data_IF_450669531258
#
_entry.id   IF_450669531258
#
_cell.length_a   1.000
_cell.length_b   1.000
_cell.length_c   1.000
_cell.angle_alpha   90.00
_cell.angle_beta   90.00
_cell.angle_gamma   90.00
#
_symmetry.space_group_name_H-M   'P 1'
#
loop_
_entity.id
_entity.type
_entity.pdbx_description
1 polymer ?
#
# COMPACT_ATOMS: atom_id res chain seq x y z
N UNK A 1 34.94 -17.00 32.27
CA UNK A 1 34.47 -15.56 32.16
C UNK A 1 35.97 -15.38 31.01
N UNK A 2 35.13 -15.09 29.94
CA UNK A 2 35.97 -14.41 28.82
C UNK A 2 35.13 -13.12 28.44
N UNK A 3 35.90 -12.03 28.29
CA UNK A 3 35.17 -11.07 27.70
C UNK A 3 35.39 -10.85 26.18
N UNK A 4 34.65 -10.50 25.24
CA UNK A 4 34.55 -10.61 23.72
C UNK A 4 34.68 -9.07 23.86
N UNK A 5 36.04 -8.76 23.52
CA UNK A 5 36.17 -6.95 22.83
C UNK A 5 35.54 -6.97 21.66
N UNK A 6 34.35 -5.98 21.38
CA UNK A 6 34.18 -5.17 20.21
C UNK A 6 34.74 -4.09 19.58
N UNK A 7 35.44 -4.17 18.60
CA UNK A 7 36.15 -3.48 17.99
C UNK A 7 34.93 -2.60 16.72
N UNK A 8 34.73 -1.79 17.38
CA UNK A 8 34.19 -0.39 16.83
C UNK A 8 35.43 0.13 15.21
N UNK A 9 34.68 0.42 14.42
CA UNK A 9 35.15 0.93 12.85
C UNK A 9 34.68 2.22 12.52
N UNK A 10 35.59 3.01 12.88
CA UNK A 10 35.46 4.83 12.94
C UNK A 10 35.18 4.94 11.20
N UNK A 11 34.81 4.95 10.30
CA UNK A 11 34.59 5.16 9.02
C UNK A 11 35.01 7.00 8.69
N UNK A 12 35.82 7.21 8.51
CA UNK A 12 36.33 8.51 8.25
C UNK A 12 35.36 9.38 6.83
N UNK A 13 34.64 10.30 6.56
CA UNK A 13 34.06 10.79 5.56
C UNK A 13 35.15 11.66 4.49
N UNK A 14 34.77 11.28 3.17
CA UNK A 14 35.34 11.80 2.40
C UNK A 14 35.17 12.95 1.74
N UNK A 15 36.25 13.79 1.44
CA UNK A 15 36.37 15.29 0.76
C UNK A 15 35.71 15.78 -0.45
N UNK A 16 35.10 16.69 -0.56
CA UNK A 16 34.52 17.57 -1.16
C UNK A 16 35.59 18.19 -2.55
N UNK A 17 35.79 17.97 -3.60
CA UNK A 17 36.70 18.73 -4.49
C UNK A 17 35.45 19.41 -5.16
N UNK A 18 35.83 21.11 -5.11
CA UNK A 18 35.03 22.18 -5.49
C UNK A 18 35.93 22.40 -6.86
N UNK A 19 34.89 22.29 -7.97
CA UNK A 19 35.46 22.64 -9.62
C UNK A 19 34.84 23.71 -10.05
N UNK A 20 35.72 25.24 -9.77
CA UNK A 20 34.88 25.97 -10.42
C UNK A 20 35.63 26.37 -11.89
N UNK A 21 34.98 26.18 -12.62
CA UNK A 21 35.19 27.32 -14.37
C UNK A 21 34.01 28.08 -14.78
N UNK A 22 34.30 28.93 -14.77
CA UNK A 22 34.24 30.74 -15.58
C UNK A 22 34.18 30.29 -16.65
N UNK A 23 33.31 31.22 -17.32
CA UNK A 23 34.01 31.80 -19.17
C UNK A 23 33.07 30.64 -20.05
N UNK A 24 32.38 31.53 -20.83
CA UNK A 24 32.19 33.01 -21.80
C UNK A 24 30.87 33.00 -21.85
N UNK A 25 30.63 34.31 -21.62
CA UNK A 25 29.46 34.98 -22.61
C UNK A 25 29.90 34.97 -23.65
N UNK A 26 28.79 35.37 -24.90
CA UNK A 26 28.74 35.48 -26.35
C UNK A 26 27.57 36.34 -26.52
N UNK A 27 27.51 37.43 -26.62
CA UNK A 27 26.65 38.23 -27.35
C UNK A 27 26.20 38.39 -28.70
N UNK A 28 25.04 37.34 -29.12
CA UNK A 28 24.68 38.07 -30.66
C UNK A 28 23.55 38.98 -30.72
N UNK A 29 23.35 40.13 -30.87
CA UNK A 29 22.31 40.59 -31.54
C UNK A 29 21.94 40.34 -33.09
N UNK A 30 20.78 40.35 -32.61
CA UNK A 30 20.04 40.21 -34.70
C UNK A 30 18.70 40.28 -34.47
N UNK A 31 17.87 41.09 -34.85
CA UNK A 31 16.92 41.61 -36.00
C UNK A 31 15.79 40.40 -36.06
N UNK A 32 15.00 41.39 -35.20
CA UNK A 32 12.77 41.49 -35.81
C UNK A 32 12.68 40.74 -37.00
N UNK A 33 11.84 39.89 -36.59
CA UNK A 33 10.83 40.15 -37.69
C UNK A 33 9.38 38.76 -37.24
N UNK A 34 8.44 40.38 -36.89
CA UNK A 34 6.89 39.94 -36.12
C UNK A 34 6.09 38.95 -36.92
N UNK A 35 6.10 38.28 -37.38
CA UNK A 35 4.70 37.05 -37.62
C UNK A 35 4.14 36.78 -36.17
N UNK A 36 2.94 37.19 -36.17
CA UNK A 36 1.70 37.29 -35.66
C UNK A 36 0.85 36.19 -36.02
N UNK A 37 1.29 34.73 -35.50
CA UNK A 37 0.32 33.69 -35.38
C UNK A 37 -0.67 33.64 -34.28
N UNK A 38 -1.68 34.05 -34.72
CA UNK A 38 -3.12 33.49 -34.10
C UNK A 38 -3.34 32.32 -33.94
N UNK A 39 -3.03 31.38 -33.27
CA UNK A 39 -3.52 30.47 -32.70
C UNK A 39 -4.72 30.29 -32.38
N UNK A 40 -6.09 30.40 -32.59
CA UNK A 40 -7.58 30.14 -32.23
C UNK A 40 -7.55 28.54 -31.70
N UNK A 41 -7.03 28.37 -30.31
CA UNK A 41 -7.44 27.08 -29.81
C UNK A 41 -8.38 27.85 -29.54
N UNK A 42 -9.52 27.29 -30.40
CA UNK A 42 -11.22 26.93 -29.46
C UNK A 42 -11.47 25.71 -28.84
N UNK A 43 -10.66 25.95 -27.68
CA UNK A 43 -10.82 24.51 -26.68
C UNK A 43 -12.66 24.44 -26.42
N UNK A 44 -12.43 23.11 -27.19
CA UNK A 44 -13.90 22.77 -27.14
C UNK A 44 -14.10 21.91 -25.52
N UNK A 45 -14.71 22.85 -24.88
CA UNK A 45 -15.15 22.34 -23.23
C UNK A 45 -15.75 20.83 -23.58
N UNK A 46 -14.86 19.92 -23.31
CA UNK A 46 -15.81 18.65 -23.02
C UNK A 46 -16.24 18.66 -21.93
N UNK A 47 -17.99 19.23 -21.67
CA UNK A 47 -18.41 18.89 -20.53
C UNK A 47 -18.53 17.34 -20.28
N UNK A 48 -18.14 16.95 -19.65
CA UNK A 48 -18.31 15.81 -18.85
C UNK A 48 -19.38 15.43 -18.16
N UNK A 49 -20.76 15.28 -18.61
CA UNK A 49 -22.21 15.27 -17.82
C UNK A 49 -21.51 14.22 -16.67
N UNK A 50 -21.63 14.25 -15.87
CA UNK A 50 -21.46 13.61 -14.74
C UNK A 50 -22.84 12.57 -15.09
N UNK A 51 -22.70 11.32 -15.44
CA UNK A 51 -24.27 10.74 -15.65
C UNK A 51 -24.43 10.44 -14.13
N UNK A 52 -25.66 10.48 -13.39
CA UNK A 52 -25.91 10.64 -11.99
C UNK A 52 -25.33 8.90 -11.72
N UNK A 53 -24.56 9.12 -11.01
CA UNK A 53 -24.27 7.48 -10.73
C UNK A 53 -25.56 6.33 -10.17
N UNK A 54 -25.62 5.50 -11.21
CA UNK A 54 -26.95 4.70 -11.37
C UNK A 54 -26.59 4.03 -10.24
N UNK A 55 -27.04 3.96 -9.04
CA UNK A 55 -27.29 3.58 -7.58
C UNK A 55 -27.35 1.86 -8.08
N UNK A 56 -26.05 1.47 -8.18
CA UNK A 56 -26.03 -0.25 -8.60
C UNK A 56 -26.71 -0.85 -7.45
N UNK A 57 -27.99 -1.73 -7.67
CA UNK A 57 -29.20 -2.62 -6.68
C UNK A 57 -27.42 -3.04 -5.53
N UNK A 58 -27.71 -3.12 -4.25
CA UNK A 58 -26.55 -3.55 -3.38
C UNK A 58 -26.94 -5.07 -3.69
N UNK A 59 -25.75 -5.20 -4.63
CA UNK A 59 -25.31 -6.95 -4.61
C UNK A 59 -25.09 -7.46 -3.73
N UNK A 60 -25.84 -8.40 -3.01
CA UNK A 60 -25.41 -9.56 -2.15
C UNK A 60 -24.32 -10.04 -2.24
N UNK A 61 -23.82 -9.92 -3.26
CA UNK A 61 -22.32 -10.35 -2.93
C UNK A 61 -21.21 -9.08 -2.52
N UNK A 62 -22.01 -8.35 -2.33
CA UNK A 62 -20.12 -7.12 -1.57
C UNK A 62 -20.69 -7.95 -0.31
N UNK A 63 -19.71 -8.02 0.70
CA UNK A 63 -19.60 -8.43 1.99
C UNK A 63 -18.30 -8.15 1.96
N UNK A 64 -18.10 -7.98 4.03
CA UNK A 64 -16.70 -7.68 4.31
C UNK A 64 -17.19 -8.33 6.01
N UNK A 65 -16.48 -9.11 6.35
CA UNK A 65 -15.85 -9.86 7.81
C UNK A 65 -15.07 -9.00 8.03
N UNK A 66 -15.26 -8.57 9.56
CA UNK A 66 -14.16 -7.59 10.62
C UNK A 66 -13.73 -8.45 11.29
N UNK A 67 -12.65 -8.53 12.05
CA UNK A 67 -12.16 -8.83 13.19
C UNK A 67 -11.48 -7.84 13.86
N UNK A 68 -11.35 -7.80 15.72
CA UNK A 68 -11.04 -6.46 16.31
C UNK A 68 -9.90 -7.01 17.05
N UNK A 69 -8.67 -5.97 17.03
CA UNK A 69 -7.42 -6.69 17.77
C UNK A 69 -7.60 -5.20 18.49
N UNK A 70 -7.22 -5.78 19.92
CA UNK A 70 -6.49 -4.67 20.58
C UNK A 70 -4.57 -4.41 19.97
N UNK A 71 -4.43 -3.90 19.30
CA UNK A 71 -2.87 -4.75 18.72
C UNK A 71 -2.29 -5.83 18.98
N UNK A 72 -0.92 -6.24 19.29
CA UNK A 72 -0.86 -7.64 19.44
C UNK A 72 -0.65 -8.14 21.05
N UNK A 73 -1.72 -7.27 22.27
CA UNK A 73 -1.42 -7.75 22.94
C UNK A 73 -1.57 -9.17 23.99
N UNK A 74 -2.30 -10.03 23.30
CA UNK A 74 -2.25 -11.52 23.19
C UNK A 74 -2.02 -12.27 22.36
N UNK A 75 -1.06 -11.71 21.27
CA UNK A 75 -0.59 -12.44 20.09
C UNK A 75 -1.88 -12.48 18.97
N UNK A 76 -2.90 -12.28 19.15
CA UNK A 76 -4.14 -12.71 18.16
C UNK A 76 -3.71 -12.33 16.64
N UNK A 77 -3.44 -11.15 16.55
CA UNK A 77 -2.93 -10.59 15.08
C UNK A 77 -1.82 -10.77 14.87
N UNK A 78 -0.63 -11.50 15.50
CA UNK A 78 0.58 -12.33 15.04
C UNK A 78 0.22 -13.79 14.50
N UNK A 79 -1.15 -14.51 15.18
CA UNK A 79 -1.36 -15.27 14.83
C UNK A 79 -2.37 -15.27 13.04
N UNK A 80 -3.02 -14.33 13.13
CA UNK A 80 -3.79 -14.09 12.12
C UNK A 80 -2.87 -13.87 10.84
N UNK A 81 -1.71 -12.67 11.33
CA UNK A 81 -0.58 -12.85 10.22
C UNK A 81 0.66 -14.02 9.80
N UNK A 82 0.30 -15.31 10.46
CA UNK A 82 1.07 -16.08 10.48
C UNK A 82 0.25 -17.35 9.12
N UNK A 83 -1.60 -17.28 9.65
CA UNK A 83 -2.33 -17.76 9.09
C UNK A 83 -2.55 -17.17 7.78
N UNK A 84 -2.31 -15.84 7.50
CA UNK A 84 -2.27 -15.18 6.27
C UNK A 84 -1.73 -15.40 5.10
N UNK A 85 -0.19 -15.80 5.84
CA UNK A 85 0.81 -16.41 5.20
C UNK A 85 0.71 -17.59 4.63
N UNK A 86 0.50 -18.44 5.36
CA UNK A 86 0.21 -20.01 5.19
C UNK A 86 -0.79 -19.93 4.04
N UNK A 87 -2.16 -19.75 4.04
CA UNK A 87 -3.21 -19.69 3.12
C UNK A 87 -2.79 -19.15 2.33
N UNK A 88 -2.54 -17.58 1.62
CA UNK A 88 -2.20 -16.72 1.12
C UNK A 88 -0.97 -16.96 0.33
N UNK A 89 0.35 -17.84 0.62
CA UNK A 89 0.79 -17.66 -0.07
C UNK A 89 1.32 -17.87 -1.39
N UNK A 90 2.07 -17.32 -1.82
CA UNK A 90 2.31 -17.22 -3.40
C UNK A 90 1.34 -17.13 -3.85
N UNK A 91 0.35 -16.42 -3.68
CA UNK A 91 -1.09 -15.91 -4.63
C UNK A 91 -0.59 -14.52 -4.37
N UNK A 92 -0.74 -14.04 -6.04
CA UNK A 92 -0.21 -12.57 -6.46
C UNK A 92 -1.28 -11.43 -6.05
N UNK A 93 -0.92 -10.70 -5.10
CA UNK A 93 -1.16 -9.90 -4.30
C UNK A 93 -0.51 -8.42 -4.83
N UNK A 94 -1.69 -7.53 -5.12
CA UNK A 94 -1.20 -6.30 -5.07
C UNK A 94 -1.30 -5.17 -2.93
N UNK A 95 -0.46 -5.00 -3.17
CA UNK A 95 -0.20 -4.21 -1.53
C UNK A 95 0.14 -2.66 -1.85
N UNK A 96 -0.91 -2.07 -1.04
CA UNK A 96 -1.24 -0.12 -1.28
C UNK A 96 -1.31 -0.23 0.36
N UNK A 97 -0.21 1.34 -0.09
CA UNK A 97 -0.29 2.01 1.07
C UNK A 97 -0.59 3.24 0.58
N UNK A 98 -1.89 4.29 1.19
CA UNK A 98 -1.86 5.43 0.99
C UNK A 98 -1.71 6.01 2.23
N UNK A 99 -0.96 6.94 1.75
CA UNK A 99 -0.49 8.64 2.44
C UNK A 99 -1.05 9.39 1.75
N UNK A 100 -1.15 10.61 2.89
CA UNK A 100 -1.86 12.17 2.79
C UNK A 100 -1.77 12.58 1.13
N UNK A 101 -0.25 12.59 0.79
CA UNK A 101 0.53 13.01 -0.92
C UNK A 101 0.77 12.24 -1.78
N UNK A 102 0.52 10.42 -1.53
CA UNK A 102 0.92 9.74 -2.21
C UNK A 102 0.80 8.04 -1.66
N UNK A 103 0.57 7.93 -3.28
CA UNK A 103 0.10 6.04 -3.14
C UNK A 103 1.34 5.11 -3.37
N UNK A 104 1.99 3.99 -2.77
CA UNK A 104 2.54 3.37 -2.95
C UNK A 104 2.56 2.15 -3.38
N UNK A 105 2.60 1.21 -4.66
CA UNK A 105 1.72 -0.21 -5.03
C UNK A 105 2.96 -1.17 -5.45
N UNK A 106 3.24 -2.33 -4.85
CA UNK A 106 3.44 -3.40 -5.19
C UNK A 106 2.92 -4.34 -5.52
N UNK A 107 3.33 -5.33 -6.90
CA UNK A 107 2.44 -6.66 -7.17
C UNK A 107 3.41 -7.57 -6.73
N UNK A 108 3.20 -8.57 -5.65
CA UNK A 108 4.10 -9.64 -5.04
C UNK A 108 3.59 -10.44 -4.88
N UNK A 109 4.01 -11.74 -5.18
CA UNK A 109 3.28 -13.07 -4.41
C UNK A 109 3.24 -12.83 -2.89
N UNK A 110 1.74 -13.12 -2.23
CA UNK A 110 2.16 -13.23 -0.80
C UNK A 110 3.08 -14.04 -0.41
N UNK A 111 4.01 -13.26 1.01
CA UNK A 111 5.06 -14.02 1.41
C UNK A 111 4.35 -15.41 2.21
N UNK A 112 5.28 -16.54 2.00
CA UNK A 112 4.74 -17.68 2.88
C UNK A 112 5.03 -17.82 4.70
N UNK A 113 5.82 -16.47 4.82
CA UNK A 113 5.70 -16.55 6.59
C UNK A 113 6.12 -14.88 6.66
N UNK A 114 5.68 -14.96 7.84
CA UNK A 114 6.04 -13.38 8.43
C UNK A 114 7.10 -13.66 9.23
N UNK A 115 7.71 -12.23 9.28
CA UNK A 115 9.00 -11.97 10.38
C UNK A 115 8.84 -11.24 11.27
N UNK A 116 9.00 -11.60 12.32
CA UNK A 116 8.46 -10.76 13.95
C UNK A 116 9.88 -10.34 14.27
N UNK A 117 9.95 -8.72 15.39
CA UNK A 117 10.83 -8.39 15.56
C UNK A 117 10.31 -7.64 16.67
N UNK A 118 10.85 -7.36 18.02
CA UNK A 118 10.45 -6.18 18.68
C UNK A 118 11.37 -5.14 18.78
N UNK A 119 10.17 -4.22 18.01
CA UNK A 119 11.46 -2.79 18.24
C UNK A 119 11.12 -1.86 19.78
N UNK A 120 10.83 -1.87 20.86
CA UNK A 120 11.02 -1.82 21.90
C UNK A 120 10.05 -0.45 22.16
N UNK A 121 9.76 0.65 21.99
CA UNK A 121 8.89 1.33 22.49
C UNK A 121 7.77 1.49 20.84
N UNK A 122 7.99 0.72 19.90
CA UNK A 122 7.47 1.01 18.93
C UNK A 122 6.38 -1.03 19.13
N UNK A 123 6.46 -1.54 19.85
CA UNK A 123 6.74 -2.91 20.50
C UNK A 123 7.03 -3.91 18.74
N UNK A 124 5.78 -4.79 18.50
CA UNK A 124 5.87 -5.62 17.77
C UNK A 124 6.33 -5.61 15.75
N UNK A 125 6.78 -5.38 15.16
CA UNK A 125 6.96 -5.26 13.77
C UNK A 125 6.71 -6.66 12.94
N UNK A 126 5.90 -6.72 12.86
CA UNK A 126 5.40 -7.57 11.36
C UNK A 126 6.48 -7.31 9.83
N UNK A 127 7.03 -8.19 10.03
CA UNK A 127 7.67 -8.08 8.04
C UNK A 127 7.32 -9.06 7.34
N UNK A 128 6.58 -8.43 6.39
CA UNK A 128 6.14 -9.26 4.76
C UNK A 128 7.28 -8.98 3.85
N UNK A 129 7.94 -10.25 3.62
CA UNK A 129 8.51 -9.55 2.62
C UNK A 129 8.90 -10.88 1.65
N UNK A 130 9.42 -10.42 0.58
CA UNK A 130 9.59 -11.61 -0.87
C UNK A 130 11.01 -12.44 -0.60
N UNK A 131 11.16 -13.51 -1.02
CA UNK A 131 12.38 -14.01 -0.74
C UNK A 131 13.85 -13.14 -1.25
N UNK A 132 13.66 -12.67 -1.88
CA UNK A 132 14.36 -11.98 -3.11
C UNK A 132 14.93 -10.53 -2.30
N UNK A 133 13.82 -10.42 -1.63
CA UNK A 133 13.83 -8.68 -0.71
C UNK A 133 13.75 -7.61 -1.95
N UNK A 134 12.84 -7.96 -3.06
CA UNK A 134 12.52 -7.12 -3.72
C UNK A 134 11.52 -5.89 -3.20
N UNK A 135 10.41 -6.85 -2.41
CA UNK A 135 10.13 -6.34 -1.36
C UNK A 135 9.41 -6.67 -0.36
N UNK A 136 9.69 -5.53 0.74
CA UNK A 136 9.59 -5.26 2.45
C UNK A 136 7.98 -4.92 2.69
N UNK A 137 7.29 -5.43 3.40
CA UNK A 137 6.38 -4.64 4.11
C UNK A 137 6.50 -4.55 5.72
N UNK A 138 6.11 -3.64 6.38
CA UNK A 138 6.94 -3.42 7.61
C UNK A 138 5.31 -2.73 8.35
N UNK A 139 4.80 -3.90 8.81
CA UNK A 139 3.26 -3.12 9.91
C UNK A 139 3.84 -3.36 11.21
N UNK A 140 3.37 -2.54 11.99
CA UNK A 140 3.53 -2.08 13.30
C UNK A 140 2.45 -2.64 13.58
N UNK A 141 2.05 -3.55 14.44
CA UNK A 141 1.03 -4.57 15.60
C UNK A 141 0.39 -3.91 16.23
N UNK A 142 1.39 -3.18 17.30
CA UNK A 142 0.80 -2.16 17.94
C UNK A 142 0.11 -0.69 17.52
N UNK A 143 0.04 -1.06 16.36
CA UNK A 143 -1.12 0.25 15.49
C UNK A 143 -2.23 -0.09 14.87
N UNK A 144 -2.47 -1.35 14.72
CA UNK A 144 -3.59 -2.06 14.02
C UNK A 144 -4.23 -2.62 14.99
N UNK A 145 -5.80 -2.00 14.62
CA UNK A 145 -7.29 -1.98 15.95
C UNK A 145 -7.74 -3.08 15.39
N UNK A 146 -7.62 -3.49 13.64
CA UNK A 146 -8.70 -4.20 13.06
C UNK A 146 -8.52 -4.93 11.76
N UNK A 147 -8.81 -5.43 11.31
CA UNK A 147 -8.78 -6.36 10.16
C UNK A 147 -9.75 -6.48 9.35
N UNK A 148 -10.00 -5.89 8.06
CA UNK A 148 -11.36 -6.52 7.32
C UNK A 148 -11.06 -7.25 6.16
N UNK A 149 -11.54 -7.89 6.59
CA UNK A 149 -11.79 -8.93 4.25
C UNK A 149 -12.81 -8.30 3.95
N UNK A 150 -12.45 -8.10 2.55
CA UNK A 150 -13.54 -7.52 1.85
C UNK A 150 -13.67 -7.67 0.58
N UNK A 151 -15.17 -8.36 0.10
CA UNK A 151 -15.25 -8.48 -1.46
C UNK A 151 -16.13 -7.56 -2.06
N UNK A 152 -15.91 -6.95 -3.02
CA UNK A 152 -16.59 -5.76 -3.72
C UNK A 152 -16.76 -5.88 -5.00
N UNK A 153 -17.35 -5.56 -5.97
CA UNK A 153 -17.59 -5.16 -7.54
C UNK A 153 -17.76 -3.75 -7.68
N UNK A 154 -16.38 -3.52 -8.81
CA UNK A 154 -16.24 -2.36 -9.79
C UNK A 154 -15.67 -2.64 -10.81
N UNK A 155 -17.32 -1.68 -11.52
CA UNK A 155 -16.63 -1.70 -13.23
C UNK A 155 -17.11 -3.49 -13.54
N UNK A 156 -18.02 -4.36 -13.27
CA UNK A 156 -18.41 -6.11 -13.48
C UNK A 156 -16.83 -6.73 -13.17
N UNK A 157 -15.84 -6.33 -12.42
CA UNK A 157 -14.95 -6.74 -12.01
C UNK A 157 -15.26 -6.88 -10.37
N UNK A 158 -14.75 -8.21 -10.04
CA UNK A 158 -14.56 -8.75 -8.45
C UNK A 158 -13.12 -8.39 -7.63
N UNK A 159 -13.44 -8.01 -6.75
CA UNK A 159 -11.96 -7.15 -5.49
C UNK A 159 -12.27 -7.76 -4.27
N UNK A 160 -11.58 -8.40 -4.00
CA UNK A 160 -11.13 -9.39 -2.78
C UNK A 160 -9.54 -8.97 -2.38
N UNK A 161 -10.33 -8.15 -0.93
CA UNK A 161 -9.24 -7.35 -0.65
C UNK A 161 -9.06 -7.88 1.32
N UNK A 162 -7.75 -7.50 1.59
CA UNK A 162 -7.57 -7.95 2.82
C UNK A 162 -7.12 -6.78 3.55
N UNK A 163 -7.81 -5.70 4.20
CA UNK A 163 -7.32 -4.26 5.16
C UNK A 163 -6.85 -4.21 6.23
N UNK A 164 -5.85 -3.61 6.56
CA UNK A 164 -5.61 -3.20 7.83
C UNK A 164 -5.87 -2.09 8.50
N UNK A 165 -6.55 -1.39 9.57
CA UNK A 165 -6.99 -0.59 10.20
C UNK A 165 -6.02 0.09 11.20
N UNK A 166 -6.05 0.98 11.41
CA UNK A 166 -5.67 1.61 12.72
C UNK A 166 -6.74 2.32 13.69
N UNK A 167 -6.46 2.77 14.47
CA UNK A 167 -6.92 3.83 15.70
C UNK A 167 -8.37 4.58 14.45
N UNK A 168 -9.69 4.51 15.21
CA UNK A 168 -10.24 5.22 14.35
C UNK A 168 -10.21 6.79 14.43
N UNK A 169 -10.03 7.89 13.84
CA UNK A 169 -10.78 9.32 14.69
C UNK A 169 -11.73 9.22 14.86
N UNK A 170 -12.15 9.67 16.02
CA UNK A 170 -13.27 10.61 16.60
C UNK A 170 -14.44 10.29 15.67
N UNK A 171 -15.51 9.61 15.83
CA UNK A 171 -16.69 10.09 14.94
C UNK A 171 -16.89 11.52 14.75
N UNK A 172 -17.26 11.93 13.41
CA UNK A 172 -17.78 13.30 13.65
C UNK A 172 -18.40 13.37 12.24
N UNK A 173 -19.71 14.19 12.30
CA UNK A 173 -20.84 13.83 11.36
C UNK A 173 -20.50 13.67 10.06
N UNK A 174 -19.44 14.17 9.76
CA UNK A 174 -18.94 14.75 8.12
C UNK A 174 -17.64 13.88 7.68
N UNK A 175 -16.90 13.12 8.47
CA UNK A 175 -15.59 12.38 8.78
C UNK A 175 -15.29 11.30 7.51
N UNK A 176 -14.52 11.88 6.78
CA UNK A 176 -14.37 10.82 5.51
C UNK A 176 -14.34 9.61 6.40
N UNK A 177 -14.35 8.37 5.87
CA UNK A 177 -14.31 6.53 5.94
C UNK A 177 -13.05 6.35 6.10
N UNK A 178 -12.41 5.75 7.38
CA UNK A 178 -11.11 5.14 7.95
C UNK A 178 -11.04 4.40 7.03
N UNK A 179 -9.27 6.01 6.60
CA UNK A 179 -8.21 4.94 5.68
C UNK A 179 -8.08 4.03 6.04
N UNK A 180 -7.64 2.33 5.65
CA UNK A 180 -6.82 1.52 6.00
C UNK A 180 -5.08 2.33 5.92
N UNK A 181 -4.15 1.14 6.80
CA UNK A 181 -2.79 1.47 7.13
C UNK A 181 -2.80 0.73 6.12
N UNK A 182 -2.87 -0.27 5.60
CA UNK A 182 -2.58 -1.42 4.51
C UNK A 182 -3.69 -2.23 3.92
N UNK A 183 -3.83 -1.91 2.46
CA UNK A 183 -4.64 -2.79 1.79
C UNK A 183 -4.37 -4.07 0.85
N UNK A 184 -4.34 -5.06 0.97
CA UNK A 184 -3.81 -6.41 0.16
C UNK A 184 -4.84 -6.58 -0.85
N UNK A 185 -4.76 -6.39 -1.80
CA UNK A 185 -6.07 -6.79 -3.45
C UNK A 185 -5.11 -7.95 -3.64
N UNK A 186 -6.26 -9.21 -4.08
CA UNK A 186 -5.77 -9.88 -4.83
C UNK A 186 -5.78 -9.60 -6.26
N UNK A 187 -4.68 -10.14 -6.95
CA UNK A 187 -4.32 -9.36 -8.44
C UNK A 187 -4.96 -10.52 -9.31
N UNK A 188 -5.80 -9.84 -10.17
CA UNK A 188 -6.10 -10.68 -11.58
C UNK A 188 -5.43 -11.25 -12.33
N UNK A 189 -5.79 -11.74 -12.40
CA UNK A 189 -5.15 -12.57 -14.23
C UNK A 189 -5.35 -11.70 -15.27
N UNK A 190 -5.01 -12.02 -16.24
CA UNK A 190 -4.48 -11.37 -17.57
C UNK A 190 -6.34 -11.30 -18.04
N UNK A 191 -7.24 -12.80 -17.82
CA UNK A 191 -8.82 -12.26 -17.77
C UNK A 191 -9.45 -11.22 -17.26
N UNK A 192 -8.55 -10.77 -16.35
CA UNK A 192 -9.38 -9.65 -15.55
C UNK A 192 -10.17 -10.63 -13.96
N UNK A 193 -9.83 -11.68 -13.94
CA UNK A 193 -10.47 -12.33 -13.21
C UNK A 193 -9.71 -12.99 -11.76
N UNK A 194 -9.92 -12.67 -10.85
CA UNK A 194 -9.24 -13.35 -9.57
C UNK A 194 -8.91 -14.71 -9.95
N UNK A 195 -7.89 -15.05 -9.60
CA UNK A 195 -8.01 -17.22 -9.71
C UNK A 195 -8.92 -17.91 -8.76
N UNK A 196 -9.88 -19.06 -9.19
CA UNK A 196 -11.04 -19.55 -7.89
C UNK A 196 -10.14 -20.03 -7.08
N UNK A 197 -8.92 -20.39 -7.20
CA UNK A 197 -7.74 -21.12 -5.56
C UNK A 197 -7.10 -19.69 -4.93
N UNK A 198 -6.87 -18.79 -5.55
CA UNK A 198 -6.96 -17.70 -4.64
C UNK A 198 -8.18 -17.17 -3.78
N UNK A 199 -9.31 -16.90 -4.28
CA UNK A 199 -10.59 -16.98 -3.69
C UNK A 199 -11.15 -18.11 -2.29
N UNK A 200 -10.87 -18.94 -2.94
CA UNK A 200 -10.89 -19.51 -1.91
C UNK A 200 -10.05 -19.93 -0.58
N UNK A 201 -8.62 -19.42 -0.92
CA UNK A 201 -7.69 -19.24 -0.20
C UNK A 201 -7.97 -17.71 1.00
N UNK A 202 -8.61 -17.01 0.32
CA UNK A 202 -9.20 -15.37 0.60
C UNK A 202 -10.64 -15.83 1.75
N UNK A 203 -11.06 -16.74 1.08
CA UNK A 203 -12.73 -17.18 2.06
C UNK A 203 -12.34 -17.48 3.11
N UNK A 204 -11.17 -18.50 2.94
CA UNK A 204 -10.78 -19.48 4.36
C UNK A 204 -10.23 -18.63 5.28
N UNK A 205 -9.24 -17.53 4.86
CA UNK A 205 -8.97 -16.16 5.91
C UNK A 205 -10.26 -16.06 6.44
N UNK A 206 -10.66 -15.74 6.14
CA UNK A 206 -11.89 -15.03 6.97
C UNK A 206 -12.32 -15.75 7.95
N UNK A 207 -12.22 -16.96 8.23
CA UNK A 207 -12.39 -18.11 9.59
C UNK A 207 -11.53 -17.42 10.69
N UNK A 208 -10.09 -16.95 10.38
CA UNK A 208 -9.44 -16.90 11.11
C UNK A 208 -9.32 -15.42 11.75
N UNK A 209 -10.35 -14.63 11.63
CA UNK A 209 -10.81 -13.64 12.06
C UNK A 209 -11.55 -13.56 13.11
N UNK A 210 -11.08 -13.18 14.65
CA UNK A 210 -11.72 -12.57 15.80
C UNK A 210 -13.43 -12.39 15.79
N UNK A 211 -14.36 -13.11 16.69
CA UNK A 211 -15.82 -12.88 16.11
C UNK A 211 -15.92 -11.92 17.64
#
# INVERSE_FOLDING_TARGET
>A
MSATTVSCVTVAPRATLSGSRARARRSVAGSSDARRAHSIFAGRRVVVRATAAEELPPTDWAKEWRGAFSGDENGTLSEFMRAACERLSGVETRFIVIADSAILESVQPWPSEPRFAELGAKGTCCTLASPDKSFEAHIFLAKVRHVALARSERGGRKIYAVRFFGEAPEPAPDSPPQRPLLTAVLHSGADGEVPADAVEKWEALAECLPK
#
